data_IF_616251382087
#
_entry.id   IF_616251382087
#
_cell.length_a   1.000
_cell.length_b   1.000
_cell.length_c   1.000
_cell.angle_alpha   90.00
_cell.angle_beta   90.00
_cell.angle_gamma   90.00
#
_symmetry.space_group_name_H-M   'P 1'
#
loop_
_entity.id
_entity.type
_entity.pdbx_description
1 polymer ?
#
# COMPACT_ATOMS: atom_id res chain seq x y z
N UNK A 1 -1.26 -10.04 -7.46
CA UNK A 1 -0.12 -9.73 -8.20
C UNK A 1 -0.03 -8.97 -8.72
N UNK A 2 0.70 -7.87 -8.21
CA UNK A 2 1.14 -6.28 -8.82
C UNK A 2 2.01 -6.80 -10.45
N UNK A 3 1.74 -5.70 -11.60
CA UNK A 3 2.66 -6.30 -12.62
C UNK A 3 3.42 -5.51 -12.30
N UNK A 4 3.55 -4.59 -11.79
CA UNK A 4 5.23 -3.71 -11.44
C UNK A 4 5.38 -3.85 -9.99
N UNK A 5 6.37 -4.78 -9.58
CA UNK A 5 6.55 -4.84 -8.24
C UNK A 5 7.17 -3.52 -7.54
N UNK A 6 8.10 -2.33 -7.96
CA UNK A 6 8.15 -1.09 -7.93
C UNK A 6 6.86 -0.48 -7.78
N UNK A 7 5.93 -0.51 -8.22
CA UNK A 7 4.55 1.01 -8.30
C UNK A 7 4.07 1.17 -6.93
N UNK A 8 4.37 0.22 -5.65
CA UNK A 8 3.70 0.35 -4.35
C UNK A 8 4.77 1.70 -3.85
N UNK A 9 5.83 1.79 -3.93
CA UNK A 9 6.85 2.68 -3.50
C UNK A 9 6.47 3.69 -3.88
N UNK A 10 5.59 4.05 -5.06
CA UNK A 10 5.58 5.69 -5.37
C UNK A 10 4.17 6.14 -4.25
N UNK A 11 3.76 5.33 -3.58
CA UNK A 11 3.14 6.02 -2.20
C UNK A 11 4.08 6.55 -1.07
N UNK A 12 3.76 7.65 -0.95
CA UNK A 12 4.23 8.79 0.08
C UNK A 12 3.51 8.81 1.24
N UNK A 13 2.56 7.59 1.46
CA UNK A 13 2.34 7.59 2.93
C UNK A 13 1.37 9.35 3.32
N UNK A 14 1.39 10.05 2.48
CA UNK A 14 0.14 10.85 2.75
C UNK A 14 -1.24 10.95 3.03
N UNK A 15 -2.00 9.62 2.89
CA UNK A 15 -3.11 9.17 3.39
C UNK A 15 -4.23 9.72 3.13
N UNK A 16 -4.54 10.48 1.98
CA UNK A 16 -5.57 11.14 1.15
C UNK A 16 -6.65 9.84 0.90
N UNK A 17 -5.70 9.04 0.78
CA UNK A 17 -6.56 7.57 0.14
C UNK A 17 -7.41 7.38 1.20
N UNK A 18 -7.27 7.41 2.57
CA UNK A 18 -7.77 6.83 3.21
C UNK A 18 -9.40 7.98 4.10
N UNK A 19 -8.62 9.00 4.01
CA UNK A 19 -9.58 10.24 4.42
C UNK A 19 -10.82 10.51 3.04
N UNK A 20 -10.61 9.99 1.72
CA UNK A 20 -11.75 10.09 0.66
C UNK A 20 -12.26 9.32 0.81
N UNK A 21 -11.86 8.20 1.28
CA UNK A 21 -12.80 6.97 0.99
C UNK A 21 -14.27 6.52 1.19
N UNK A 22 -15.36 7.16 0.54
CA UNK A 22 -16.51 6.98 0.86
C UNK A 22 -17.07 5.55 1.29
N UNK A 23 -16.14 4.66 1.62
CA UNK A 23 -16.48 3.16 2.20
C UNK A 23 -15.74 2.92 3.33
N UNK A 24 -15.21 4.17 3.84
CA UNK A 24 -14.39 3.63 5.22
C UNK A 24 -13.43 2.76 5.65
N UNK A 25 -12.99 2.53 4.06
CA UNK A 25 -11.85 1.53 3.74
C UNK A 25 -10.59 2.22 4.47
N UNK A 26 -9.66 1.26 5.05
CA UNK A 26 -8.09 2.02 5.53
C UNK A 26 -6.73 1.23 4.08
N UNK A 27 -6.84 1.97 2.63
CA UNK A 27 -5.88 1.72 1.82
C UNK A 27 -4.39 1.59 2.36
N UNK A 28 -4.08 2.92 3.18
CA UNK A 28 -2.99 3.29 3.58
C UNK A 28 -2.47 1.81 4.90
N UNK A 29 -3.54 1.26 5.61
CA UNK A 29 -3.18 0.02 6.25
C UNK A 29 -2.47 -1.62 5.26
N UNK A 30 -3.56 -1.85 4.32
CA UNK A 30 -3.38 -2.53 2.78
C UNK A 30 -1.85 -2.54 2.76
N UNK A 31 -1.47 -0.99 1.80
CA UNK A 31 -0.27 -1.19 1.14
C UNK A 31 0.75 -1.43 2.18
N UNK A 32 0.52 -0.81 3.64
CA UNK A 32 1.59 -1.42 4.51
C UNK A 32 1.64 -2.42 4.55
N UNK A 33 0.85 -3.61 4.79
CA UNK A 33 0.77 -5.49 4.73
C UNK A 33 1.39 -5.82 3.32
N UNK A 34 1.26 -4.79 2.33
CA UNK A 34 2.04 -5.60 1.50
C UNK A 34 3.19 -5.06 1.12
N UNK A 35 3.76 -4.25 1.36
CA UNK A 35 5.29 -3.78 1.73
C UNK A 35 6.15 -4.51 2.45
N UNK A 36 5.41 -4.97 3.91
CA UNK A 36 6.14 -5.80 4.84
C UNK A 36 6.07 -7.43 3.94
N UNK A 37 5.05 -7.58 3.38
CA UNK A 37 5.13 -9.03 2.62
C UNK A 37 6.30 -9.11 1.29
N UNK A 38 6.59 -8.12 0.68
CA UNK A 38 7.36 -7.65 0.14
C UNK A 38 9.24 -7.91 0.45
N UNK A 39 9.10 -7.09 1.30
CA UNK A 39 10.74 -7.20 2.59
C UNK A 39 10.79 -8.25 2.60
N UNK A 40 10.01 -9.45 3.43
CA UNK A 40 9.80 -11.00 3.93
C UNK A 40 10.20 -11.49 2.81
N UNK A 41 9.77 -11.22 1.09
CA UNK A 41 10.16 -12.24 0.12
C UNK A 41 11.25 -11.89 -0.34
N UNK A 42 12.05 -10.53 -0.09
CA UNK A 42 13.72 -10.71 -0.42
C UNK A 42 14.48 -11.11 0.27
N UNK A 43 14.06 -11.46 1.89
CA UNK A 43 15.38 -11.99 2.73
C UNK A 43 15.02 -13.75 2.09
#
# INVERSE_FOLDING_TARGET
>A
RLEDPFSLFRCRTIGNCTWVCPKGLNPMAAIGKIRLALLQKGS
#
